data_IF_099492065141
#
_entry.id   IF_099492065141
#
_cell.length_a   1.000
_cell.length_b   1.000
_cell.length_c   1.000
_cell.angle_alpha   90.00
_cell.angle_beta   90.00
_cell.angle_gamma   90.00
#
_symmetry.space_group_name_H-M   'P 1'
#
loop_
_entity.id
_entity.type
_entity.pdbx_description
1 polymer ?
#
# COMPACT_ATOMS: atom_id res chain seq x y z
N UNK A 1 -42.73 -34.41 -33.33
CA UNK A 1 -42.09 -34.03 -32.73
C UNK A 1 -42.56 -33.75 -30.99
N UNK A 2 -41.94 -34.21 -29.79
CA UNK A 2 -42.61 -33.96 -28.49
C UNK A 2 -41.48 -33.21 -28.26
N UNK A 3 -41.76 -32.09 -27.31
CA UNK A 3 -41.00 -30.70 -26.62
C UNK A 3 -41.06 -31.09 -25.53
N UNK A 4 -40.04 -31.45 -25.13
CA UNK A 4 -40.04 -31.47 -23.57
C UNK A 4 -39.73 -30.54 -23.01
N UNK A 5 -41.28 -30.05 -21.79
CA UNK A 5 -41.31 -29.22 -21.27
C UNK A 5 -40.28 -29.39 -20.13
N UNK A 6 -39.23 -28.67 -20.05
CA UNK A 6 -38.39 -28.08 -18.77
C UNK A 6 -39.02 -27.46 -17.89
N UNK A 7 -39.79 -27.51 -16.90
CA UNK A 7 -40.08 -27.04 -15.60
C UNK A 7 -39.08 -25.87 -15.19
N UNK A 8 -39.66 -24.44 -15.60
CA UNK A 8 -38.42 -23.59 -15.00
C UNK A 8 -38.31 -23.55 -13.67
N UNK A 9 -38.81 -24.25 -12.92
CA UNK A 9 -38.10 -24.17 -11.44
C UNK A 9 -36.92 -25.39 -11.61
N UNK A 10 -36.64 -26.24 -12.42
CA UNK A 10 -35.99 -27.43 -12.41
C UNK A 10 -33.95 -26.10 -12.88
N UNK A 11 -34.45 -25.09 -13.62
CA UNK A 11 -33.54 -24.60 -14.05
C UNK A 11 -33.06 -23.34 -12.87
N UNK A 12 -34.14 -22.66 -12.82
CA UNK A 12 -33.93 -21.91 -11.20
C UNK A 12 -33.57 -22.78 -10.12
N UNK A 13 -33.52 -23.72 -9.60
CA UNK A 13 -32.93 -24.74 -8.80
C UNK A 13 -31.48 -25.01 -9.54
N UNK A 14 -30.96 -24.97 -10.51
CA UNK A 14 -29.76 -25.20 -11.05
C UNK A 14 -28.80 -24.13 -11.26
N UNK A 15 -29.29 -23.04 -11.29
CA UNK A 15 -28.77 -21.75 -11.08
C UNK A 15 -28.44 -21.46 -10.39
N UNK A 16 -28.97 -21.86 -8.93
CA UNK A 16 -29.08 -21.20 -7.76
C UNK A 16 -27.94 -21.78 -6.86
N UNK A 17 -27.85 -23.18 -6.89
CA UNK A 17 -26.85 -24.19 -6.28
C UNK A 17 -25.69 -24.19 -7.35
N UNK A 18 -25.33 -23.64 -8.53
CA UNK A 18 -24.02 -23.32 -9.03
C UNK A 18 -23.75 -21.71 -8.54
N UNK A 19 -24.35 -20.82 -8.33
CA UNK A 19 -23.87 -20.05 -7.55
C UNK A 19 -23.27 -19.99 -6.54
N UNK A 20 -24.60 -20.99 -5.41
CA UNK A 20 -23.98 -20.97 -4.27
C UNK A 20 -22.56 -22.09 -4.28
N UNK A 21 -22.21 -22.73 -5.12
CA UNK A 21 -21.17 -23.30 -4.82
C UNK A 21 -19.93 -22.91 -5.05
N UNK A 22 -20.15 -22.30 -6.27
CA UNK A 22 -18.78 -20.65 -6.53
C UNK A 22 -18.97 -19.55 -5.51
N UNK A 23 -19.85 -19.44 -4.58
CA UNK A 23 -19.54 -18.20 -3.47
C UNK A 23 -18.97 -19.12 -2.18
N UNK A 24 -19.09 -20.67 -2.12
CA UNK A 24 -17.90 -20.65 -1.15
C UNK A 24 -16.43 -21.15 -1.66
N UNK A 25 -16.57 -21.72 -2.57
CA UNK A 25 -15.23 -21.58 -3.26
C UNK A 25 -14.64 -20.32 -3.11
N UNK A 26 -15.43 -18.76 -3.17
CA UNK A 26 -14.78 -17.90 -3.17
C UNK A 26 -14.46 -17.39 -1.69
N UNK A 27 -15.13 -18.06 -0.36
CA UNK A 27 -14.91 -17.74 0.80
C UNK A 27 -13.30 -18.54 0.73
N UNK A 28 -13.55 -19.96 0.78
CA UNK A 28 -12.44 -20.40 1.35
C UNK A 28 -10.85 -20.30 0.74
N UNK A 29 -10.98 -19.69 -0.74
CA UNK A 29 -9.43 -18.99 -0.76
C UNK A 29 -9.27 -18.22 -0.16
N UNK A 30 -10.46 -17.12 0.05
CA UNK A 30 -9.84 -15.69 0.84
C UNK A 30 -9.85 -15.56 2.47
N UNK A 31 -9.77 -17.14 3.13
CA UNK A 31 -9.72 -17.39 4.14
C UNK A 31 -8.62 -18.20 4.21
N UNK A 32 -8.01 -19.00 3.46
CA UNK A 32 -6.58 -18.98 3.22
C UNK A 32 -5.80 -17.89 2.84
N UNK A 33 -6.07 -17.02 2.29
CA UNK A 33 -5.03 -15.95 2.30
C UNK A 33 -4.87 -14.97 3.63
N UNK A 34 -6.02 -15.35 3.95
CA UNK A 34 -6.16 -14.60 5.91
C UNK A 34 -5.10 -15.46 6.83
N UNK A 35 -5.52 -16.41 6.41
CA UNK A 35 -4.77 -17.55 7.45
C UNK A 35 -2.86 -17.28 7.16
N UNK A 36 -2.87 -17.41 6.07
CA UNK A 36 -1.33 -17.09 5.41
C UNK A 36 -0.65 -15.70 6.07
N UNK A 37 -1.65 -14.93 6.12
CA UNK A 37 -1.38 -13.56 6.40
C UNK A 37 -1.19 -13.40 7.97
N UNK A 38 -2.11 -14.01 8.44
CA UNK A 38 -1.82 -14.03 10.05
C UNK A 38 -0.80 -15.18 11.00
N UNK A 39 -0.59 -16.03 9.74
CA UNK A 39 0.77 -16.70 10.54
C UNK A 39 1.92 -15.74 10.19
N UNK A 40 2.12 -14.99 9.32
CA UNK A 40 3.55 -14.30 9.54
C UNK A 40 3.56 -12.96 10.14
N UNK A 41 2.22 -12.32 11.10
CA UNK A 41 2.18 -11.33 12.21
C UNK A 41 2.67 -11.60 13.22
N UNK A 42 3.06 -13.06 13.46
CA UNK A 42 3.44 -13.28 15.32
C UNK A 42 4.30 -14.38 15.31
N UNK A 43 5.46 -14.02 14.66
CA UNK A 43 6.86 -14.73 15.52
C UNK A 43 8.27 -13.83 15.45
N UNK A 44 8.47 -12.58 16.33
CA UNK A 44 9.87 -12.53 16.61
C UNK A 44 9.78 -12.11 18.37
N UNK A 45 9.99 -13.19 18.84
CA UNK A 45 10.39 -12.76 19.99
C UNK A 45 11.51 -12.37 20.06
N UNK A 46 11.74 -10.80 20.05
CA UNK A 46 12.93 -10.06 20.77
C UNK A 46 13.38 -9.54 21.73
N UNK A 47 12.78 -9.66 22.73
CA UNK A 47 12.83 -9.47 24.26
C UNK A 47 13.31 -9.55 25.09
N UNK A 48 14.63 -9.87 25.16
CA UNK A 48 15.84 -9.72 26.53
C UNK A 48 17.06 -9.03 26.77
N UNK A 49 16.98 -8.19 25.54
CA UNK A 49 18.41 -7.08 25.17
C UNK A 49 17.75 -5.87 25.78
N UNK A 50 16.76 -5.51 26.34
CA UNK A 50 16.34 -3.90 26.50
C UNK A 50 16.63 -3.78 27.55
N UNK A 51 17.21 -4.31 28.74
CA UNK A 51 17.60 -3.74 30.52
C UNK A 51 18.62 -2.74 30.50
N UNK A 52 19.16 -2.02 29.66
CA UNK A 52 20.09 -1.42 30.07
C UNK A 52 19.89 -0.09 28.56
N UNK A 53 19.77 0.87 29.06
CA UNK A 53 19.89 2.31 28.16
C UNK A 53 18.50 3.20 28.07
N UNK A 54 18.02 3.07 29.11
CA UNK A 54 17.37 4.84 29.41
C UNK A 54 18.17 5.90 29.35
N UNK A 55 17.80 6.25 27.99
CA UNK A 55 17.27 8.04 27.51
C UNK A 55 16.38 8.01 26.14
N UNK A 56 15.77 9.22 26.74
CA UNK A 56 14.62 9.44 25.74
C UNK A 56 14.46 9.61 24.30
N UNK A 57 15.82 9.63 23.68
CA UNK A 57 16.22 9.71 22.23
C UNK A 57 15.94 8.46 21.92
N UNK A 58 16.15 7.58 22.10
CA UNK A 58 15.77 5.96 21.22
C UNK A 58 14.49 5.66 20.75
N UNK A 59 13.47 6.17 21.26
CA UNK A 59 12.74 6.22 20.68
C UNK A 59 12.03 6.56 19.41
N UNK A 60 12.74 7.80 18.85
CA UNK A 60 12.46 8.91 17.41
C UNK A 60 13.72 8.19 16.77
N UNK A 61 14.94 7.14 16.99
CA UNK A 61 15.36 6.14 16.04
C UNK A 61 14.95 5.40 15.40
N UNK A 62 13.96 4.44 15.90
CA UNK A 62 13.19 3.33 15.59
C UNK A 62 11.94 3.64 14.42
N UNK A 63 11.58 4.99 13.86
CA UNK A 63 10.83 5.02 13.34
C UNK A 63 11.20 5.10 11.96
N UNK A 64 10.51 4.25 10.89
CA UNK A 64 10.79 4.29 9.01
C UNK A 64 10.43 5.70 8.36
N UNK A 65 9.73 6.85 9.65
CA UNK A 65 8.89 7.75 8.99
C UNK A 65 9.87 9.10 9.13
N UNK A 66 10.04 10.08 8.42
CA UNK A 66 11.11 11.13 8.43
C UNK A 66 10.48 11.99 8.83
N UNK A 67 8.78 13.03 9.82
CA UNK A 67 8.37 13.30 9.97
C UNK A 67 7.68 13.64 11.63
N UNK A 68 7.68 14.85 12.66
CA UNK A 68 6.84 14.41 13.66
C UNK A 68 5.50 15.13 13.56
N UNK A 69 4.53 14.38 13.39
CA UNK A 69 3.21 14.36 13.60
C UNK A 69 3.05 14.91 14.54
N UNK A 70 2.97 16.68 14.52
CA UNK A 70 2.62 17.18 15.84
C UNK A 70 1.17 16.95 16.62
N UNK A 71 0.56 16.56 16.10
CA UNK A 71 -1.31 16.53 16.57
C UNK A 71 -1.80 15.26 16.02
N UNK A 72 -2.66 14.34 16.75
CA UNK A 72 -3.66 13.59 16.43
C UNK A 72 -4.78 13.58 15.72
N UNK A 73 -4.62 14.93 15.32
CA UNK A 73 -5.75 14.73 13.90
C UNK A 73 -6.14 13.79 13.26
N UNK A 74 -7.22 12.84 13.13
CA UNK A 74 -7.88 12.17 12.15
C UNK A 74 -7.35 12.49 10.70
N UNK A 75 -6.69 12.05 10.17
CA UNK A 75 -5.95 12.69 9.03
C UNK A 75 -6.46 11.80 7.66
N UNK A 76 -7.24 12.68 7.22
CA UNK A 76 -8.22 12.53 6.50
C UNK A 76 -7.26 13.07 5.05
N UNK A 77 -6.91 11.87 3.76
CA UNK A 77 -6.30 12.38 2.63
C UNK A 77 -6.58 12.60 1.27
N UNK A 78 -6.97 13.87 0.88
CA UNK A 78 -7.34 13.71 -0.09
C UNK A 78 -6.93 13.30 -1.75
N UNK A 79 -7.11 12.27 -2.37
CA UNK A 79 -6.75 11.46 -3.60
C UNK A 79 -6.96 12.14 -4.55
N UNK A 80 -7.01 11.93 -6.42
CA UNK A 80 -7.03 12.34 -7.11
C UNK A 80 -6.14 11.29 -8.04
N UNK A 81 -7.61 10.78 -9.10
CA UNK A 81 -6.20 9.64 -10.03
C UNK A 81 -6.77 10.41 -11.81
N UNK A 82 -5.64 10.24 -12.24
CA UNK A 82 -5.87 10.73 -13.94
C UNK A 82 -6.29 9.42 -14.55
N UNK A 83 -6.79 9.83 -15.79
CA UNK A 83 -7.89 9.07 -16.55
C UNK A 83 -6.72 8.05 -17.17
N UNK A 84 -5.73 8.21 -17.47
CA UNK A 84 -4.29 7.33 -17.95
C UNK A 84 -4.00 6.38 -16.73
N UNK A 85 -4.66 6.40 -15.76
CA UNK A 85 -4.18 5.11 -14.68
C UNK A 85 -5.28 4.16 -14.07
N UNK A 86 -5.47 3.11 -13.73
CA UNK A 86 -6.16 2.24 -13.47
C UNK A 86 -6.69 2.92 -12.09
N UNK A 87 -7.04 3.92 -12.22
CA UNK A 87 -8.38 3.89 -11.09
C UNK A 87 -8.61 2.90 -9.90
N UNK A 88 -9.20 1.78 -10.11
CA UNK A 88 -9.18 0.45 -9.46
C UNK A 88 -8.30 -0.62 -8.89
N UNK A 89 -7.34 -0.08 -9.10
CA UNK A 89 -6.14 -0.30 -8.62
C UNK A 89 -5.96 0.68 -7.10
N UNK A 90 -5.62 1.91 -7.45
CA UNK A 90 -5.33 3.33 -6.38
C UNK A 90 -6.31 2.33 -5.65
N UNK A 91 -7.21 2.20 -6.13
CA UNK A 91 -8.46 2.40 -4.81
C UNK A 91 -8.46 1.47 -3.89
N UNK A 92 -7.95 0.10 -4.42
CA UNK A 92 -7.95 -1.05 -3.69
C UNK A 92 -6.32 -1.22 -3.01
N UNK A 93 -5.30 -0.65 -3.53
CA UNK A 93 -4.61 -0.40 -2.79
C UNK A 93 -4.17 0.16 -1.40
N UNK A 94 -5.03 1.68 -1.43
CA UNK A 94 -5.22 2.67 -1.00
C UNK A 94 -6.64 1.82 0.32
N UNK A 95 -7.11 1.32 -0.18
CA UNK A 95 -8.22 0.52 0.79
C UNK A 95 -7.47 -0.29 2.01
N UNK A 96 -6.59 -0.99 1.23
CA UNK A 96 -5.65 -2.18 2.26
C UNK A 96 -4.63 -1.51 3.07
N UNK A 97 -4.58 0.06 2.53
CA UNK A 97 -3.84 0.86 3.75
C UNK A 97 -4.53 1.17 4.85
N UNK A 98 -6.12 1.54 4.60
CA UNK A 98 -6.70 1.77 5.33
C UNK A 98 -7.42 0.86 6.17
N UNK A 99 -7.36 -0.41 5.57
CA UNK A 99 -7.49 -1.81 6.59
C UNK A 99 -6.86 -1.78 7.65
N UNK A 100 -5.43 -1.79 7.54
CA UNK A 100 -4.33 -1.76 8.51
C UNK A 100 -3.80 -0.67 8.81
N UNK A 101 -4.48 0.53 9.21
CA UNK A 101 -3.61 1.63 9.74
C UNK A 101 -5.15 2.16 9.99
N UNK A 102 -4.44 3.84 10.93
CA UNK A 102 -5.49 4.72 11.03
C UNK A 102 -5.26 5.60 9.65
N UNK A 103 -4.89 5.97 8.32
CA UNK A 103 -5.16 6.35 7.70
C UNK A 103 -6.22 6.07 6.69
N UNK A 104 -6.82 7.58 6.84
CA UNK A 104 -7.93 7.84 5.06
C UNK A 104 -7.88 8.40 4.38
N UNK A 105 -7.70 7.58 3.14
CA UNK A 105 -8.33 8.66 1.68
C UNK A 105 -9.93 8.60 1.18
N UNK A 106 -9.67 9.87 1.09
CA UNK A 106 -10.62 10.47 0.25
C UNK A 106 -10.75 10.75 -1.27
N UNK A 107 -11.38 9.63 -2.12
CA UNK A 107 -11.38 10.44 -3.47
C UNK A 107 -11.94 11.50 -4.39
N UNK A 108 -11.69 12.44 -4.94
CA UNK A 108 -11.01 13.57 -5.30
C UNK A 108 -11.83 13.07 -6.90
N UNK A 109 -13.03 13.85 -7.44
CA UNK A 109 -13.35 13.87 -8.49
C UNK A 109 -12.76 15.03 -9.45
N UNK A 110 -11.72 16.23 -8.95
CA UNK A 110 -10.63 17.15 -9.60
C UNK A 110 -9.76 17.22 -8.28
N UNK A 111 -8.96 17.76 -8.53
CA UNK A 111 -7.91 18.80 -7.60
C UNK A 111 -8.50 19.54 -7.10
N UNK A 112 -8.64 19.91 -6.61
CA UNK A 112 -9.07 21.12 -5.44
C UNK A 112 -7.73 22.32 -5.43
N UNK A 113 -7.83 23.49 -6.17
CA UNK A 113 -6.53 24.49 -6.12
C UNK A 113 -6.49 24.85 -5.21
N UNK A 114 -6.58 24.46 -3.66
CA UNK A 114 -6.60 25.11 -2.07
C UNK A 114 -6.00 23.85 -0.99
N UNK A 115 -6.52 23.27 -1.70
CA UNK A 115 -6.08 21.52 -0.99
C UNK A 115 -5.12 20.58 -0.91
N UNK A 116 -4.51 20.36 0.16
CA UNK A 116 -3.65 19.48 -0.08
C UNK A 116 -4.06 17.83 -0.34
N UNK A 117 -3.25 17.18 -1.04
CA UNK A 117 -3.98 16.07 -1.27
C UNK A 117 -2.61 14.97 -2.34
N UNK A 118 -3.01 13.90 -2.99
CA UNK A 118 -2.37 13.08 -3.63
C UNK A 118 -3.10 12.88 -4.96
N UNK A 119 -1.87 13.28 -5.80
CA UNK A 119 -2.24 12.56 -7.54
C UNK A 119 -1.60 12.12 -8.18
N UNK A 120 -2.14 11.10 -8.74
CA UNK A 120 -1.65 9.85 -9.27
C UNK A 120 -1.77 10.21 -10.85
N UNK A 121 -0.85 9.44 -11.53
CA UNK A 121 -0.63 9.74 -12.70
C UNK A 121 0.00 8.86 -13.84
N UNK A 122 0.10 8.74 -14.67
CA UNK A 122 0.65 7.75 -15.43
C UNK A 122 1.93 8.53 -15.92
N UNK A 123 3.27 7.90 -15.79
CA UNK A 123 4.22 8.45 -16.48
C UNK A 123 5.29 7.41 -17.05
N UNK A 124 6.54 7.52 -17.44
CA UNK A 124 7.86 6.65 -17.91
C UNK A 124 8.17 5.43 -16.84
N UNK A 125 7.84 6.16 -15.17
CA UNK A 125 8.70 5.65 -13.70
C UNK A 125 7.84 5.59 -12.95
N UNK A 126 8.20 4.69 -12.12
CA UNK A 126 7.33 4.62 -10.74
C UNK A 126 8.12 5.60 -10.11
N UNK A 127 7.65 6.54 -9.40
CA UNK A 127 8.31 7.78 -8.80
C UNK A 127 7.23 8.86 -7.37
N UNK A 128 7.18 8.48 -6.89
CA UNK A 128 7.04 9.06 -5.29
C UNK A 128 7.93 10.65 -5.44
N UNK A 129 7.44 11.82 -5.19
CA UNK A 129 8.30 12.85 -5.84
C UNK A 129 7.91 14.08 -4.11
N UNK A 130 8.88 13.56 -3.52
CA UNK A 130 9.09 14.43 -1.85
C UNK A 130 9.80 15.58 -2.32
N UNK A 131 9.52 16.19 -3.58
CA UNK A 131 10.68 17.46 -4.03
C UNK A 131 10.19 18.74 -3.26
N UNK A 132 10.74 19.09 -2.33
CA UNK A 132 11.07 19.79 -1.11
C UNK A 132 10.78 21.62 -2.32
N UNK A 133 10.69 21.60 -2.88
CA UNK A 133 10.60 22.66 -3.98
C UNK A 133 9.83 23.12 -5.00
N UNK A 134 8.43 22.46 -4.96
CA UNK A 134 7.04 22.72 -4.79
C UNK A 134 6.22 23.20 -3.95
N UNK A 135 5.66 24.53 -3.94
CA UNK A 135 4.52 24.95 -3.01
C UNK A 135 3.48 24.11 -3.70
N UNK A 136 3.32 23.05 -4.55
CA UNK A 136 1.94 22.36 -4.88
C UNK A 136 1.55 21.96 -4.39
N UNK A 137 0.11 22.13 -4.14
CA UNK A 137 -0.70 21.66 -2.97
C UNK A 137 -0.85 19.84 -3.21
N UNK A 138 -1.04 19.46 -4.15
CA UNK A 138 -1.19 18.13 -4.86
C UNK A 138 0.56 17.51 -4.87
N UNK A 139 0.59 16.53 -4.37
CA UNK A 139 2.09 15.78 -4.47
C UNK A 139 1.72 14.98 -5.29
N UNK A 140 2.57 14.80 -6.18
CA UNK A 140 2.52 13.74 -7.78
C UNK A 140 3.08 12.18 -7.05
N UNK A 141 2.33 11.03 -7.79
CA UNK A 141 2.70 10.24 -7.35
C UNK A 141 2.27 9.13 -9.22
N UNK A 142 3.88 9.07 -10.11
CA UNK A 142 3.79 8.82 -11.05
C UNK A 142 4.14 7.34 -10.44
N UNK A 143 2.96 6.58 -11.77
CA UNK A 143 2.61 5.00 -12.11
C UNK A 143 2.70 4.71 -13.63
N UNK A 144 3.94 3.72 -13.66
CA UNK A 144 4.65 3.47 -15.03
C UNK A 144 4.00 2.32 -15.31
N UNK A 145 3.60 1.75 -16.49
CA UNK A 145 3.49 0.35 -17.17
C UNK A 145 3.98 -1.02 -15.99
N UNK A 146 5.13 -0.81 -15.80
CA UNK A 146 5.90 -1.82 -15.43
C UNK A 146 5.61 -1.67 -13.83
N UNK A 147 4.80 -0.89 -13.11
CA UNK A 147 4.64 -1.02 -11.87
C UNK A 147 3.10 -0.40 -11.47
N UNK A 148 2.25 -0.58 -12.43
CA UNK A 148 1.16 -0.92 -12.29
C UNK A 148 0.25 -1.67 -11.48
N UNK A 149 0.87 -1.84 -10.09
CA UNK A 149 -0.09 -3.16 -9.29
C UNK A 149 0.19 -2.63 -7.64
N UNK A 150 -0.30 -3.43 -6.79
CA UNK A 150 -0.91 -2.93 -5.61
C UNK A 150 0.26 -2.33 -4.81
N UNK A 151 1.36 -3.42 -4.78
CA UNK A 151 2.46 -3.51 -3.94
C UNK A 151 3.14 -2.03 -4.56
N UNK A 152 3.32 -1.87 -5.76
CA UNK A 152 4.07 -0.90 -6.09
C UNK A 152 3.26 1.13 -5.90
N UNK A 153 1.97 0.80 -5.87
CA UNK A 153 1.36 2.16 -5.57
C UNK A 153 1.48 2.26 -4.23
N UNK A 154 1.20 1.25 -3.29
CA UNK A 154 1.57 1.39 -2.03
C UNK A 154 2.46 1.68 -1.25
N UNK A 155 3.83 1.24 -1.84
CA UNK A 155 5.30 1.34 -1.73
C UNK A 155 4.99 3.01 -2.21
N UNK A 156 4.83 3.67 -3.20
CA UNK A 156 5.05 4.63 -3.70
C UNK A 156 4.13 5.70 -2.80
N UNK A 157 2.97 5.42 -2.60
CA UNK A 157 2.30 6.13 -1.53
C UNK A 157 2.84 6.19 0.01
N UNK A 158 3.47 5.07 0.31
CA UNK A 158 4.01 5.43 1.62
C UNK A 158 5.58 5.76 1.42
N UNK A 159 5.94 5.92 0.66
CA UNK A 159 7.54 6.72 0.35
C UNK A 159 6.85 8.33 0.25
N UNK A 160 5.25 8.89 -0.31
CA UNK A 160 5.48 10.14 0.03
C UNK A 160 4.68 10.53 0.70
N UNK A 161 3.97 9.71 2.04
CA UNK A 161 3.70 10.05 3.12
C UNK A 161 4.71 10.20 3.95
N UNK A 162 6.44 9.87 3.59
CA UNK A 162 7.16 9.87 4.50
C UNK A 162 8.30 8.90 5.09
N UNK A 163 7.47 7.73 4.14
CA UNK A 163 8.18 6.56 4.87
C UNK A 163 9.78 5.91 3.86
N UNK A 164 11.19 6.01 4.70
CA UNK A 164 11.94 5.89 3.89
C UNK A 164 11.97 4.70 3.26
N UNK A 165 12.88 4.09 2.41
CA UNK A 165 13.03 2.59 2.19
C UNK A 165 13.77 1.55 3.41
N UNK A 166 13.37 0.75 3.91
CA UNK A 166 14.21 -0.21 4.76
C UNK A 166 15.75 -0.28 5.05
N UNK A 167 16.15 -0.62 3.62
CA UNK A 167 17.43 -0.30 3.76
C UNK A 167 18.17 0.58 3.82
N UNK A 168 17.64 1.99 3.53
CA UNK A 168 18.46 3.62 4.38
C UNK A 168 18.14 3.55 5.79
N UNK A 169 17.53 3.03 6.78
CA UNK A 169 17.56 2.89 8.19
C UNK A 169 18.83 3.36 8.70
N UNK A 170 18.93 3.83 9.58
CA UNK A 170 19.77 4.52 10.31
C UNK A 170 20.69 3.06 10.90
N UNK A 171 20.17 1.81 11.52
CA UNK A 171 20.38 0.36 11.97
C UNK A 171 20.61 -0.51 11.01
N UNK A 172 20.26 0.02 9.34
CA UNK A 172 20.88 -1.29 8.67
C UNK A 172 22.11 -2.21 8.42
N UNK A 173 22.87 -1.35 9.05
CA UNK A 173 24.27 -1.97 9.36
C UNK A 173 24.26 -3.11 10.31
N UNK A 174 23.21 -3.37 11.15
CA UNK A 174 23.40 -4.57 11.84
C UNK A 174 22.34 -5.43 11.12
N UNK A 175 22.05 -5.37 10.41
CA UNK A 175 20.94 -6.55 9.47
C UNK A 175 21.82 -6.72 8.11
N UNK A 176 22.15 -5.66 7.53
CA UNK A 176 22.94 -6.07 6.18
C UNK A 176 24.30 -5.77 5.76
N UNK A 177 24.77 -6.59 5.45
CA UNK A 177 26.02 -5.89 4.97
C UNK A 177 26.54 -5.65 3.43
N UNK A 178 26.31 -4.22 3.17
CA UNK A 178 26.49 -3.52 1.66
C UNK A 178 27.77 -4.28 1.26
N UNK A 179 27.73 -5.22 -0.11
CA UNK A 179 28.97 -5.38 -0.97
C UNK A 179 28.93 -4.34 -2.19
N UNK A 180 29.40 -3.11 -1.59
CA UNK A 180 29.58 -2.17 -2.47
C UNK A 180 30.33 -2.31 -4.00
N UNK A 181 31.04 -3.00 -4.19
CA UNK A 181 31.46 -3.47 -4.93
C UNK A 181 30.53 -3.83 -6.36
N UNK A 182 29.53 -4.56 -5.67
CA UNK A 182 29.01 -5.70 -6.91
C UNK A 182 27.65 -4.04 -7.19
N UNK A 183 27.45 -3.08 -6.79
CA UNK A 183 26.71 -1.90 -7.03
C UNK A 183 27.04 -1.03 -8.10
N UNK A 184 26.54 -0.91 -9.29
CA UNK A 184 27.21 0.60 -10.22
C UNK A 184 27.41 1.26 -9.07
N UNK A 185 28.52 2.16 -10.09
CA UNK A 185 28.71 3.37 -9.02
C UNK A 185 27.87 4.57 -9.31
N UNK A 186 26.91 4.74 -9.80
CA UNK A 186 26.03 5.58 -10.72
C UNK A 186 24.55 5.76 -9.39
N UNK A 187 24.14 4.10 -8.53
CA UNK A 187 23.45 4.05 -7.68
C UNK A 187 23.43 4.06 -6.57
N UNK A 188 25.30 4.10 -6.30
CA UNK A 188 25.76 4.19 -4.86
C UNK A 188 25.16 4.87 -3.72
N UNK A 189 24.95 6.26 -4.43
CA UNK A 189 23.94 7.70 -2.83
C UNK A 189 22.50 6.88 -3.08
N UNK A 190 22.36 6.14 -3.45
CA UNK A 190 20.83 4.98 -3.14
C UNK A 190 20.51 4.73 -2.00
N UNK A 191 21.98 4.48 -1.15
CA UNK A 191 22.51 3.17 -0.03
C UNK A 191 22.79 3.81 0.88
#
# INVERSE_FOLDING_TARGET
>A
MKCIKINLSIFLYITIVYCFGKFENYKENNISLINNNERIKRSISFQRYQDKLKNNDHYKKKRMFLSQLRNKVEISIPYYVEHNVNYQLVDLALQFIQQETCLKFVKQQKMIPTSLGLQYSFGSKCTSSTEKKTNKQWKKISIASDCSNIESIQRETMHLLGFIYTQNRYDKDKYLLLIKKNINHRYLYKF
#
